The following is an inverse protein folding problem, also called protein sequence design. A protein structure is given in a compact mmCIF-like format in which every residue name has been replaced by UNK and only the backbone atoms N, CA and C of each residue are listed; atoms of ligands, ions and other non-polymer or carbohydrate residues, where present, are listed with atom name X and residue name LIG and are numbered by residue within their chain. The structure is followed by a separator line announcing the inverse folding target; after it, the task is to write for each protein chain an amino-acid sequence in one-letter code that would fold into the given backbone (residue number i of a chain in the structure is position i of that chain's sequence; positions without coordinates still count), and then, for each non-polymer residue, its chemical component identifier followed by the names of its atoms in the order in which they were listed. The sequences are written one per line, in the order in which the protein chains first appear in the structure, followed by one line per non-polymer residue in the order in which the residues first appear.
data_IF_640730915234
#
_entry.id   IF_640730915234
#
_cell.length_a   1.000
_cell.length_b   1.000
_cell.length_c   1.000
_cell.angle_alpha   90.00
_cell.angle_beta   90.00
_cell.angle_gamma   90.00
#
_symmetry.space_group_name_H-M   'P 1'
#
loop_
_entity.id
_entity.type
_entity.pdbx_description
1 polymer ?
#
# COMPACT_ATOMS: atom_id res chain seq x y z
N UNK A 1 -27.43 -5.89 30.50
CA UNK A 1 -27.12 -4.70 30.45
C UNK A 1 -26.91 -4.11 29.03
N UNK A 2 -27.53 -3.58 28.61
CA UNK A 2 -27.24 -2.93 26.98
C UNK A 2 -25.90 -1.92 27.54
N UNK A 3 -24.87 -2.37 26.53
CA UNK A 3 -23.76 -1.08 26.81
C UNK A 3 -24.08 -0.06 26.18
N UNK A 4 -23.74 0.97 26.66
CA UNK A 4 -23.92 2.47 27.23
C UNK A 4 -23.25 2.80 25.96
N UNK A 5 -23.85 3.40 24.90
CA UNK A 5 -23.19 3.80 23.92
C UNK A 5 -23.16 5.29 23.29
N UNK A 6 -23.13 5.64 24.72
CA UNK A 6 -22.75 7.45 24.36
C UNK A 6 -20.39 7.41 25.06
N UNK A 7 -20.34 7.37 23.85
CA UNK A 7 -18.89 8.08 24.07
C UNK A 7 -18.74 9.26 23.74
N UNK A 8 -18.10 10.04 24.46
CA UNK A 8 -18.20 11.06 24.78
C UNK A 8 -16.92 11.95 23.62
N UNK A 9 -17.75 13.06 22.25
CA UNK A 9 -16.82 13.46 21.46
C UNK A 9 -15.38 13.50 21.40
N UNK A 10 -14.97 14.36 22.67
CA UNK A 10 -13.68 14.65 23.49
C UNK A 10 -13.00 12.98 23.10
N UNK A 11 -13.49 12.11 23.62
CA UNK A 11 -12.85 10.56 23.47
C UNK A 11 -12.54 10.19 22.43
N UNK A 12 -13.48 10.23 21.36
CA UNK A 12 -13.43 9.48 19.88
C UNK A 12 -12.31 10.39 19.40
N UNK A 13 -12.56 11.90 19.71
CA UNK A 13 -11.79 12.94 18.46
C UNK A 13 -9.87 12.59 19.37
N UNK A 14 -9.93 12.02 20.74
CA UNK A 14 -8.93 11.58 21.10
C UNK A 14 -8.12 10.34 20.69
N UNK A 15 -8.99 9.56 20.48
CA UNK A 15 -8.39 8.03 19.99
C UNK A 15 -8.09 8.35 18.23
N UNK A 16 -9.01 9.51 17.41
CA UNK A 16 -8.62 9.65 16.05
C UNK A 16 -7.32 9.97 16.17
N UNK A 17 -6.74 11.26 17.06
CA UNK A 17 -5.09 11.48 16.98
C UNK A 17 -4.52 10.48 16.89
N UNK A 18 -4.96 9.84 18.14
CA UNK A 18 -4.21 8.67 18.48
C UNK A 18 -3.27 7.80 17.30
N UNK A 19 -4.55 7.45 16.71
CA UNK A 19 -4.53 6.74 15.41
C UNK A 19 -3.83 6.93 14.44
N UNK A 20 -3.98 8.10 13.74
CA UNK A 20 -3.37 8.74 13.08
C UNK A 20 -1.66 9.30 13.45
N UNK A 21 -1.55 9.69 14.61
CA UNK A 21 0.18 9.71 15.47
C UNK A 21 1.13 7.98 14.82
N UNK A 22 0.03 7.21 15.38
CA UNK A 22 0.31 5.35 15.06
C UNK A 22 0.66 5.70 13.62
N UNK A 23 -0.02 6.19 13.06
CA UNK A 23 0.39 5.83 11.24
C UNK A 23 1.13 6.49 11.21
N UNK A 24 1.50 7.71 11.50
CA UNK A 24 2.80 8.74 11.26
C UNK A 24 3.93 7.81 11.31
N UNK A 25 3.92 7.63 12.72
CA UNK A 25 5.05 6.43 13.62
C UNK A 25 5.60 5.47 12.86
N UNK A 26 5.05 4.88 12.29
CA UNK A 26 4.75 3.41 11.44
C UNK A 26 5.16 3.89 9.97
N UNK A 27 4.87 4.81 9.33
CA UNK A 27 5.30 5.47 8.03
C UNK A 27 6.53 6.05 7.93
N UNK A 28 7.29 6.45 9.01
CA UNK A 28 8.81 7.14 9.19
C UNK A 28 9.31 5.97 9.27
N UNK A 29 8.95 4.55 10.46
CA UNK A 29 9.43 3.94 10.34
C UNK A 29 9.82 3.07 9.45
N UNK A 30 8.85 2.47 9.00
CA UNK A 30 8.91 1.94 7.10
C UNK A 30 9.99 2.50 6.12
N UNK A 31 9.94 3.98 6.13
CA UNK A 31 10.40 4.76 5.19
C UNK A 31 12.29 4.63 5.99
N UNK A 32 12.73 4.49 7.00
CA UNK A 32 13.77 4.27 7.40
C UNK A 32 14.33 3.39 7.25
N UNK A 33 13.34 2.16 7.48
CA UNK A 33 13.99 0.47 7.19
C UNK A 33 13.79 0.47 5.85
N UNK A 34 13.48 0.53 4.78
CA UNK A 34 13.71 0.63 3.33
C UNK A 34 14.44 1.56 2.84
N UNK A 35 15.28 2.63 3.25
CA UNK A 35 16.41 3.64 3.08
C UNK A 35 17.51 3.02 3.75
N UNK A 36 17.24 2.17 5.24
CA UNK A 36 18.62 1.57 5.38
C UNK A 36 18.97 0.14 4.32
N UNK A 37 17.49 -0.67 4.17
CA UNK A 37 18.29 -1.81 3.02
C UNK A 37 18.31 -1.30 2.13
N UNK A 38 18.32 0.01 1.31
CA UNK A 38 18.78 0.48 0.28
C UNK A 38 20.07 0.77 0.90
N UNK A 39 20.69 1.02 1.93
CA UNK A 39 21.65 1.78 2.11
C UNK A 39 22.91 0.63 2.13
N UNK A 40 22.50 -0.68 2.70
CA UNK A 40 23.26 -2.05 2.63
C UNK A 40 22.92 -2.51 1.69
N UNK A 41 22.89 -2.01 0.54
CA UNK A 41 23.47 -2.58 -0.64
C UNK A 41 24.46 -2.81 -1.17
N UNK A 42 25.08 -4.03 -0.91
CA UNK A 42 26.61 -4.08 -1.71
C UNK A 42 25.90 -4.62 -2.63
N UNK A 43 27.35 -3.34 -3.93
CA UNK A 43 27.59 -3.23 -5.00
C UNK A 43 27.71 -4.70 -5.83
N UNK A 44 27.41 -5.57 -5.28
CA UNK A 44 26.97 -6.76 -6.37
C UNK A 44 26.10 -6.41 -7.42
N UNK A 45 26.82 -6.40 -8.59
CA UNK A 45 25.98 -6.18 -9.88
C UNK A 45 25.51 -6.89 -10.02
N UNK A 46 24.30 -7.17 -10.33
CA UNK A 46 23.47 -8.06 -11.60
C UNK A 46 24.19 -8.92 -11.95
N UNK A 47 23.76 -10.25 -10.88
CA UNK A 47 24.07 -11.49 -11.74
C UNK A 47 22.87 -11.96 -12.49
N UNK A 48 23.61 -12.18 -13.85
CA UNK A 48 22.87 -11.87 -15.19
C UNK A 48 23.08 -13.31 -15.36
N UNK A 49 22.15 -14.47 -14.34
CA UNK A 49 21.46 -15.79 -14.76
C UNK A 49 21.43 -16.05 -16.42
N UNK A 50 22.38 -16.14 -17.13
CA UNK A 50 22.42 -16.60 -18.21
C UNK A 50 21.74 -18.42 -18.04
N UNK A 51 20.03 -18.66 -18.53
CA UNK A 51 19.41 -19.82 -18.35
C UNK A 51 18.60 -19.52 -19.70
N UNK A 52 19.09 -20.21 -20.90
CA UNK A 52 18.77 -20.74 -22.41
C UNK A 52 17.83 -21.10 -21.60
N UNK A 53 16.65 -21.28 -21.82
CA UNK A 53 15.57 -22.08 -23.15
C UNK A 53 14.39 -21.68 -23.15
N UNK A 54 14.19 -21.44 -24.79
CA UNK A 54 13.02 -21.96 -25.29
C UNK A 54 11.48 -20.67 -25.16
N UNK A 55 11.43 -20.07 -26.27
CA UNK A 55 10.11 -19.56 -26.71
C UNK A 55 9.13 -19.41 -25.89
N UNK A 56 8.74 -18.65 -24.86
CA UNK A 56 7.38 -17.67 -24.00
C UNK A 56 7.95 -16.29 -23.54
N UNK A 57 9.45 -15.90 -24.08
CA UNK A 57 9.85 -15.47 -22.85
C UNK A 57 10.06 -13.77 -23.18
N UNK A 58 9.40 -13.34 -23.88
CA UNK A 58 8.75 -12.40 -24.45
C UNK A 58 8.43 -10.71 -23.35
N UNK A 59 6.99 -11.35 -22.86
CA UNK A 59 6.78 -10.56 -21.68
C UNK A 59 7.46 -10.39 -20.35
N UNK A 60 7.97 -11.41 -19.99
CA UNK A 60 8.77 -11.67 -18.59
C UNK A 60 10.34 -10.59 -19.05
N UNK A 61 10.72 -10.92 -19.95
CA UNK A 61 12.32 -10.47 -20.40
C UNK A 61 11.82 -8.56 -20.23
N UNK A 62 10.97 -8.52 -21.01
CA UNK A 62 9.89 -7.28 -21.04
C UNK A 62 10.08 -6.09 -20.17
N UNK A 63 8.58 -7.23 -18.97
CA UNK A 63 8.72 -6.61 -17.82
C UNK A 63 10.12 -6.21 -16.41
N UNK A 64 10.70 -7.65 -16.82
CA UNK A 64 12.23 -7.47 -15.94
C UNK A 64 13.02 -6.24 -16.11
N UNK A 65 13.11 -6.07 -17.77
CA UNK A 65 14.19 -4.92 -17.92
C UNK A 65 13.10 -3.65 -17.63
N UNK A 66 11.96 -3.76 -17.52
CA UNK A 66 11.26 -2.13 -17.29
C UNK A 66 11.49 -2.00 -16.35
N UNK A 67 11.20 -2.95 -15.51
CA UNK A 67 11.39 -2.74 -13.36
C UNK A 67 12.44 -2.19 -13.49
N UNK A 68 13.53 -2.93 -14.24
CA UNK A 68 14.77 -2.29 -13.72
C UNK A 68 14.88 -0.93 -14.25
N UNK A 69 14.41 -0.53 -15.12
CA UNK A 69 14.36 0.88 -15.63
C UNK A 69 13.59 1.89 -14.81
N UNK A 70 12.55 1.74 -14.46
CA UNK A 70 11.86 2.19 -13.28
C UNK A 70 12.66 2.85 -12.25
N UNK A 71 13.13 1.49 -11.71
CA UNK A 71 14.46 1.59 -10.29
C UNK A 71 15.62 2.39 -10.40
N UNK A 72 16.17 2.49 -11.73
CA UNK A 72 17.42 3.12 -12.15
C UNK A 72 17.28 4.52 -12.48
N UNK A 73 15.92 4.91 -13.83
CA UNK A 73 15.80 6.17 -14.00
C UNK A 73 15.31 7.17 -13.71
N UNK A 74 14.67 6.96 -12.30
CA UNK A 74 13.99 7.81 -11.43
C UNK A 74 13.12 8.53 -12.27
N UNK A 75 12.63 8.15 -13.32
CA UNK A 75 11.91 8.93 -14.67
C UNK A 75 10.25 9.02 -13.86
N UNK A 76 9.30 9.35 -14.09
CA UNK A 76 8.02 9.54 -13.95
C UNK A 76 7.28 8.58 -14.96
N UNK A 77 6.52 7.56 -14.48
CA UNK A 77 5.92 6.30 -15.35
C UNK A 77 4.09 6.64 -15.35
N UNK A 78 4.12 5.98 -16.47
CA UNK A 78 2.78 5.61 -16.66
C UNK A 78 1.77 5.02 -15.89
N UNK A 79 0.72 5.58 -15.65
CA UNK A 79 -0.03 5.12 -14.83
C UNK A 79 -0.58 3.72 -14.88
N UNK A 80 -0.90 2.81 -16.62
CA UNK A 80 -0.93 1.98 -16.72
C UNK A 80 0.16 0.95 -16.67
N UNK A 81 1.05 1.37 -17.06
CA UNK A 81 2.97 0.75 -16.72
C UNK A 81 2.78 0.51 -15.11
N UNK A 82 2.83 1.17 -14.53
CA UNK A 82 2.61 1.03 -12.92
C UNK A 82 1.75 -0.21 -12.59
N UNK A 83 0.36 -0.84 -13.09
CA UNK A 83 -0.96 -1.46 -12.83
C UNK A 83 0.02 -2.35 -13.01
N UNK A 84 0.94 -2.87 -14.00
CA UNK A 84 1.45 -3.88 -14.91
C UNK A 84 2.35 -4.70 -14.23
N UNK A 85 3.49 -3.19 -13.96
CA UNK A 85 4.21 -4.12 -12.72
C UNK A 85 3.72 -4.44 -11.53
N UNK A 86 2.74 -4.10 -10.91
CA UNK A 86 2.18 -4.15 -9.59
C UNK A 86 1.49 -5.52 -9.36
N UNK A 87 1.08 -5.87 -10.87
CA UNK A 87 0.49 -7.18 -10.75
C UNK A 87 1.18 -7.91 -10.67
N UNK A 88 2.67 -8.12 -10.97
CA UNK A 88 3.68 -9.20 -10.45
C UNK A 88 4.03 -9.33 -9.38
N UNK A 89 3.87 -8.78 -8.37
CA UNK A 89 4.06 -8.43 -6.75
C UNK A 89 2.87 -9.29 -6.11
N UNK A 90 2.20 -10.33 -5.95
CA UNK A 90 1.01 -10.81 -5.34
C UNK A 90 1.52 -11.04 -3.79
N UNK A 91 -0.06 -11.10 -3.02
CA UNK A 91 0.01 -10.01 -1.30
C UNK A 91 0.84 -11.55 -1.12
N UNK A 92 0.75 -12.79 -1.29
CA UNK A 92 1.52 -13.61 -0.45
C UNK A 92 2.86 -13.50 -0.45
N UNK A 93 3.67 -13.56 -1.44
CA UNK A 93 4.69 -13.17 -2.07
C UNK A 93 5.79 -12.14 -1.08
N UNK A 94 4.66 -10.69 -1.66
CA UNK A 94 5.28 -9.76 -1.12
C UNK A 94 5.02 -9.86 0.57
N UNK A 95 4.32 -10.32 1.24
CA UNK A 95 4.60 -10.21 2.41
C UNK A 95 5.33 -11.82 3.37
N UNK A 96 6.11 -12.34 2.78
CA UNK A 96 7.10 -13.29 2.85
C UNK A 96 8.24 -12.75 2.68
N UNK A 97 8.49 -12.63 1.88
CA UNK A 97 9.61 -11.40 1.84
C UNK A 97 9.82 -10.07 2.59
N UNK A 98 9.41 -9.57 3.19
CA UNK A 98 8.99 -8.34 4.35
C UNK A 98 9.40 -8.76 5.71
N UNK A 99 10.24 -8.43 6.57
CA UNK A 99 10.85 -8.71 7.26
C UNK A 99 9.86 -8.06 9.09
N UNK A 100 10.31 -8.92 9.64
CA UNK A 100 9.54 -9.17 11.22
C UNK A 100 9.01 -7.65 11.41
N UNK A 101 9.82 -6.50 11.26
CA UNK A 101 9.29 -5.18 11.60
C UNK A 101 8.72 -4.34 11.09
N UNK A 102 8.82 -4.80 9.66
CA UNK A 102 7.83 -4.39 8.49
C UNK A 102 6.50 -4.87 8.70
N UNK A 103 6.39 -6.36 8.90
CA UNK A 103 5.17 -7.30 9.35
C UNK A 103 3.92 -6.16 10.41
N UNK A 104 5.14 -5.83 11.37
CA UNK A 104 4.50 -5.76 12.44
C UNK A 104 4.13 -4.00 12.28
N UNK A 105 4.67 -3.43 11.35
CA UNK A 105 4.27 -2.01 11.21
C UNK A 105 3.09 -1.77 10.43
N UNK A 106 2.65 -2.54 9.56
CA UNK A 106 1.83 -2.88 8.88
C UNK A 106 0.32 -3.34 9.06
N UNK A 107 0.76 -4.15 10.27
CA UNK A 107 -0.29 -4.48 11.24
C UNK A 107 -0.62 -3.18 11.98
N UNK A 108 0.24 -2.63 12.67
CA UNK A 108 -0.16 -1.32 13.94
C UNK A 108 -0.78 -0.35 12.86
N UNK A 109 -0.52 -0.28 11.40
CA UNK A 109 -0.67 1.05 10.36
C UNK A 109 -2.46 0.98 10.12
N UNK A 110 -2.82 -0.60 10.18
CA UNK A 110 -4.17 -0.95 9.98
C UNK A 110 -4.71 -0.91 10.90
N UNK A 111 -4.07 -1.09 12.32
CA UNK A 111 -5.54 -1.31 13.81
C UNK A 111 -4.68 -2.42 13.92
N UNK A 112 -4.55 -3.47 13.44
CA UNK A 112 -4.37 -5.07 14.03
C UNK A 112 -3.26 -5.18 15.09
N UNK A 113 -3.50 -5.60 16.20
CA UNK A 113 -2.73 -6.10 17.05
C UNK A 113 -1.69 -7.03 16.76
N UNK A 114 -0.16 -6.10 16.91
CA UNK A 114 0.27 -6.91 16.30
C UNK A 114 1.28 -7.72 17.33
N UNK A 115 1.40 -9.18 17.33
CA UNK A 115 2.10 -9.87 18.50
C UNK A 115 1.85 -11.19 17.72
N UNK A 116 2.76 -12.22 18.20
CA UNK A 116 3.18 -13.94 17.79
C UNK A 116 4.35 -13.74 16.96
N UNK A 117 3.95 -14.66 16.31
CA UNK A 117 4.96 -15.03 14.89
C UNK A 117 5.15 -14.52 14.05
N UNK A 118 5.82 -14.62 12.89
CA UNK A 118 6.40 -13.88 11.39
C UNK A 118 4.70 -14.25 10.63
N UNK A 119 4.69 -15.93 11.10
CA UNK A 119 3.28 -16.25 10.24
C UNK A 119 1.78 -16.15 11.11
N UNK A 120 2.13 -15.99 11.56
CA UNK A 120 0.60 -15.09 12.60
C UNK A 120 0.29 -13.57 12.07
N UNK A 121 1.72 -13.09 12.20
CA UNK A 121 1.46 -11.51 11.64
C UNK A 121 1.15 -11.39 10.33
N UNK A 122 1.71 -12.07 9.14
CA UNK A 122 1.59 -12.65 7.74
C UNK A 122 -0.30 -12.94 7.90
N UNK A 123 -0.39 -14.09 8.60
CA UNK A 123 -2.02 -14.71 8.58
C UNK A 123 -2.89 -13.25 8.81
N UNK A 124 -2.54 -12.17 9.92
CA UNK A 124 -3.25 -11.31 10.36
C UNK A 124 -3.59 -10.42 9.36
N UNK A 125 -2.48 -10.14 8.73
CA UNK A 125 -2.74 -8.94 7.43
C UNK A 125 -3.70 -9.93 6.03
N UNK A 126 -2.87 -10.42 6.31
CA UNK A 126 -3.95 -11.79 4.85
C UNK A 126 -5.53 -11.46 5.39
N UNK A 127 -5.66 -12.20 6.32
CA UNK A 127 -6.94 -11.88 6.52
C UNK A 127 -7.84 -10.40 7.13
N UNK A 128 -6.90 -9.22 7.19
CA UNK A 128 -7.69 -8.04 7.21
C UNK A 128 -7.71 -7.80 5.82
N UNK A 129 -6.58 -8.21 4.60
CA UNK A 129 -6.61 -7.38 3.48
C UNK A 129 -7.95 -8.30 2.47
N UNK A 130 -8.56 -9.72 3.28
CA UNK A 130 -9.69 -10.63 2.74
C UNK A 130 -10.85 -9.31 3.25
N UNK A 131 -11.28 -9.13 4.44
CA UNK A 131 -12.12 -8.24 4.80
C UNK A 131 -12.33 -6.98 4.12
N UNK A 132 -10.95 -6.50 3.87
CA UNK A 132 -11.49 -5.00 2.55
C UNK A 132 -11.94 -5.10 1.39
N UNK A 133 -11.42 -6.49 1.04
CA UNK A 133 -11.74 -6.71 -0.23
C UNK A 133 -13.73 -7.37 -0.02
N UNK A 134 -14.05 -8.09 0.55
CA UNK A 134 -15.10 -7.87 1.01
C UNK A 134 -15.91 -6.63 0.65
N UNK A 135 -15.66 -5.57 1.83
CA UNK A 135 -16.09 -4.54 1.75
C UNK A 135 -16.09 -3.54 0.87
N UNK A 136 -15.12 -3.64 -0.13
CA UNK A 136 -15.29 -2.81 -1.30
C UNK A 136 -15.87 -3.20 -2.07
N UNK A 137 -16.15 -4.83 -2.08
CA UNK A 137 -17.48 -5.54 -2.89
C UNK A 137 -18.72 -5.01 -3.05
N UNK A 138 -19.03 -4.82 -1.39
CA UNK A 138 -20.48 -4.81 -0.72
C UNK A 138 -20.12 -3.32 -1.34
N UNK A 139 -19.67 -1.80 -1.01
CA UNK A 139 -19.45 -0.59 -1.39
C UNK A 139 -19.48 -0.58 -2.69
N UNK A 140 -19.10 -1.18 -3.70
CA UNK A 140 -18.93 -1.02 -5.10
C UNK A 140 -20.56 -1.46 -5.40
N UNK A 141 -21.39 -2.24 -4.83
CA UNK A 141 -22.44 -2.66 -5.30
C UNK A 141 -23.76 -1.79 -4.86
N UNK A 142 -23.42 -0.97 -3.50
CA UNK A 142 -24.20 -0.37 -3.16
C UNK A 142 -24.51 1.21 -3.59
N UNK A 143 -23.03 1.44 -3.66
CA UNK A 143 -22.67 3.11 -4.56
C UNK A 143 -22.19 3.75 -3.20
N UNK A 144 -20.94 4.49 -3.54
CA UNK A 144 -20.30 4.85 -2.32
C UNK A 144 -21.00 5.98 -1.92
N UNK A 145 -22.03 6.73 -2.35
CA UNK A 145 -23.06 7.63 -2.23
C UNK A 145 -23.90 7.26 -1.04
N UNK A 146 -24.01 5.76 -1.12
CA UNK A 146 -24.96 5.15 0.25
C UNK A 146 -24.04 5.46 1.30
N UNK A 147 -23.29 5.38 1.66
CA UNK A 147 -22.40 5.61 2.59
C UNK A 147 -22.58 6.85 3.94
N UNK A 148 -23.17 6.62 4.77
CA UNK A 148 -23.00 7.87 6.28
C UNK A 148 -21.70 8.28 6.36
N UNK A 149 -21.38 9.96 7.12
CA UNK A 149 -20.35 10.00 7.21
C UNK A 149 -19.37 9.16 7.98
N UNK A 150 -20.15 8.87 9.09
CA UNK A 150 -18.94 7.61 10.08
C UNK A 150 -18.58 6.64 9.25
N UNK A 151 -19.82 6.16 8.36
CA UNK A 151 -19.46 4.76 7.38
C UNK A 151 -18.37 5.11 6.39
N UNK A 152 -18.47 5.97 6.19
CA UNK A 152 -17.38 6.56 5.18
C UNK A 152 -15.88 6.89 5.73
N UNK A 153 -16.20 7.31 6.71
CA UNK A 153 -14.61 7.52 7.76
C UNK A 153 -13.95 6.30 8.30
N UNK A 154 -15.21 4.84 8.74
CA UNK A 154 -14.37 3.72 9.21
C UNK A 154 -13.78 3.17 7.77
N UNK A 155 -14.70 2.99 6.60
CA UNK A 155 -13.94 2.74 5.54
C UNK A 155 -12.73 2.93 4.91
N UNK A 156 -12.33 4.46 5.25
CA UNK A 156 -11.41 5.12 4.48
C UNK A 156 -10.63 5.06 5.83
N UNK A 157 -10.44 5.11 7.17
CA UNK A 157 -9.72 4.36 7.98
C UNK A 157 -9.10 2.82 7.85
N UNK A 158 -9.75 1.87 7.46
CA UNK A 158 -9.78 0.87 7.33
C UNK A 158 -8.50 0.12 6.58
N UNK A 159 -8.83 1.55 5.07
CA UNK A 159 -7.83 1.22 3.70
C UNK A 159 -6.78 2.08 3.97
N UNK A 160 -6.24 2.67 5.08
CA UNK A 160 -5.37 3.67 5.51
C UNK A 160 -5.00 5.33 5.07
N UNK A 161 -6.61 4.98 4.20
CA UNK A 161 -6.86 6.94 4.03
C UNK A 161 -7.44 7.41 5.12
N UNK A 162 -6.19 9.11 4.83
CA UNK A 162 -6.69 9.84 5.90
C UNK A 162 -8.22 10.62 6.10
N UNK A 163 -8.33 10.69 7.33
CA UNK A 163 -10.01 11.41 7.84
C UNK A 163 -9.86 12.91 8.54
N UNK A 164 -9.00 13.05 9.06
CA UNK A 164 -8.64 14.07 9.99
C UNK A 164 -8.45 15.65 9.52
N UNK A 165 -9.24 16.29 8.98
CA UNK A 165 -8.91 17.36 8.64
C UNK A 165 -9.59 17.57 6.75
N UNK A 166 -9.86 16.56 6.72
CA UNK A 166 -10.74 16.00 5.16
C UNK A 166 -12.21 16.73 5.18
N UNK A 167 -12.34 16.80 4.15
CA UNK A 167 -14.05 17.00 3.82
C UNK A 167 -14.74 15.45 3.85
N UNK A 168 -15.88 15.33 3.74
CA UNK A 168 -16.85 14.03 3.12
C UNK A 168 -16.45 14.21 1.80
N UNK A 169 -16.76 14.95 1.05
CA UNK A 169 -16.94 14.83 -0.79
C UNK A 169 -15.26 14.47 -0.89
N UNK A 170 -13.93 14.84 -0.39
CA UNK A 170 -12.54 14.26 -0.57
C UNK A 170 -12.30 12.68 -0.36
N UNK A 171 -13.13 12.35 1.12
CA UNK A 171 -13.03 10.99 1.87
C UNK A 171 -13.87 10.26 0.56
N UNK A 172 -14.52 10.55 -0.19
CA UNK A 172 -15.40 10.06 -1.28
C UNK A 172 -14.33 9.53 -2.54
N UNK A 173 -14.07 10.64 -2.62
CA UNK A 173 -12.94 10.83 -4.26
C UNK A 173 -11.90 9.79 -4.18
N UNK A 174 -10.99 9.39 -2.27
CA UNK A 174 -10.30 8.82 -2.34
C UNK A 174 -10.68 7.80 -1.99
N UNK A 175 -12.06 7.42 -1.55
CA UNK A 175 -12.62 5.66 -1.30
C UNK A 175 -12.81 5.22 -2.92
N UNK A 176 -13.40 6.54 -3.86
CA UNK A 176 -13.44 5.08 -5.05
C UNK A 176 -12.38 5.38 -5.70
N UNK A 177 -10.87 5.76 -5.47
CA UNK A 177 -9.54 6.01 -6.37
C UNK A 177 -9.14 4.46 -5.49
N UNK A 178 -9.40 4.20 -4.03
CA UNK A 178 -9.12 2.65 -3.66
C UNK A 178 -9.91 1.45 -4.19
N UNK A 179 -11.36 1.84 -4.59
CA UNK A 179 -12.11 0.36 -5.00
C UNK A 179 -11.40 0.51 -6.57
N UNK A 180 -11.73 1.47 -7.05
CA UNK A 180 -11.18 1.31 -8.81
C UNK A 180 -9.31 0.59 -8.71
N UNK A 181 -8.58 1.14 -7.94
CA UNK A 181 -7.31 0.46 -8.22
C UNK A 181 -7.28 -1.37 -7.28
N UNK A 182 -8.31 -1.81 -6.06
CA UNK A 182 -8.01 -3.07 -5.82
C UNK A 182 -9.05 -3.62 -6.53
N UNK A 183 -10.35 -3.16 -7.13
CA UNK A 183 -11.46 -4.51 -7.30
C UNK A 183 -11.48 -4.12 -9.03
N UNK A 184 -11.23 -2.87 -9.96
CA UNK A 184 -11.14 -2.56 -11.58
C UNK A 184 -9.54 -3.01 -11.98
N UNK A 185 -8.53 -2.00 -11.39
CA UNK A 185 -7.24 -2.55 -11.86
C UNK A 185 -6.98 -3.93 -10.87
N UNK A 186 -7.31 -4.77 -9.96
CA UNK A 186 -6.78 -5.81 -9.18
C UNK A 186 -5.50 -5.63 -8.62
N UNK A 187 -5.14 -4.32 -8.48
CA UNK A 187 -3.57 -4.27 -7.74
C UNK A 187 -3.75 -5.12 -6.29
N UNK A 188 -2.81 -5.86 -6.23
CA UNK A 188 -2.68 -6.48 -4.68
C UNK A 188 -2.61 -5.56 -3.29
N UNK A 189 -3.48 -5.77 -2.84
CA UNK A 189 -3.91 -5.23 -1.56
C UNK A 189 -2.73 -4.92 -0.41
N UNK A 190 -1.81 -5.54 -0.61
CA UNK A 190 -0.39 -5.21 0.16
C UNK A 190 0.27 -3.91 -0.04
N UNK A 191 0.54 -4.02 -1.58
CA UNK A 191 1.20 -2.89 -2.13
C UNK A 191 0.35 -1.55 -1.84
N UNK A 192 -1.02 -1.83 -2.23
CA UNK A 192 -1.80 -0.22 -1.90
C UNK A 192 -1.90 -0.30 -0.83
N UNK A 193 -1.46 -0.89 0.22
CA UNK A 193 -1.65 -0.69 1.74
C UNK A 193 0.23 0.19 2.23
N UNK A 194 1.12 -0.50 1.63
CA UNK A 194 2.45 0.02 1.48
C UNK A 194 2.81 1.09 0.65
N UNK A 195 2.13 1.61 -0.39
CA UNK A 195 2.02 2.86 -0.98
C UNK A 195 1.30 3.82 0.37
N UNK A 196 0.10 3.41 0.95
CA UNK A 196 -0.37 4.62 1.84
C UNK A 196 0.22 4.70 3.08
N UNK A 197 0.95 3.42 3.24
CA UNK A 197 1.84 3.66 4.73
C UNK A 197 3.03 4.76 4.15
N UNK A 198 3.76 4.75 2.79
CA UNK A 198 4.38 5.63 2.25
C UNK A 198 4.23 7.15 2.05
N UNK A 199 3.19 7.05 1.61
CA UNK A 199 2.24 8.61 1.76
C UNK A 199 2.05 9.25 3.22
N UNK A 200 1.93 8.45 3.99
CA UNK A 200 1.12 8.94 5.51
C UNK A 200 1.98 9.78 6.02
N UNK A 201 3.63 9.46 5.55
CA UNK A 201 4.67 9.55 6.47
C UNK A 201 5.18 11.47 6.22
N UNK A 202 4.58 11.90 5.01
CA UNK A 202 4.59 13.84 4.58
C UNK A 202 3.85 14.56 5.16
N UNK A 203 4.59 15.62 5.74
CA UNK A 203 4.39 16.44 6.49
C UNK A 203 3.49 17.48 5.30
N UNK A 204 1.87 17.52 6.15
CA UNK A 204 1.21 18.18 5.98
C UNK A 204 0.81 19.49 4.70
N UNK A 205 1.86 20.45 4.99
CA UNK A 205 2.37 21.37 4.61
C UNK A 205 3.02 21.04 3.21
N UNK A 206 3.57 19.60 2.09
CA UNK A 206 4.29 19.29 1.43
C UNK A 206 3.00 18.80 0.71
N UNK A 207 1.97 18.69 1.00
CA UNK A 207 1.02 17.87 0.77
C UNK A 207 0.13 18.75 -0.05
N UNK A 208 -0.13 19.53 0.97
CA UNK A 208 -0.78 21.42 0.61
C UNK A 208 -0.75 21.90 -0.84
N UNK A 209 0.84 21.89 -1.35
CA UNK A 209 1.48 21.89 -2.50
C UNK A 209 1.24 20.92 -3.21
N UNK A 210 1.25 19.87 -3.03
CA UNK A 210 0.91 18.87 -4.59
C UNK A 210 -0.45 19.24 -4.36
N UNK A 211 -1.30 19.52 -3.42
CA UNK A 211 -3.14 19.50 -3.34
C UNK A 211 -3.34 20.56 -4.57
N UNK A 212 -2.55 21.51 -4.69
CA UNK A 212 -3.19 23.25 -5.30
C UNK A 212 -3.45 22.67 -6.69
N UNK A 213 -3.06 21.18 -7.46
CA UNK A 213 -3.09 21.37 -8.77
C UNK A 213 -4.67 20.32 -8.87
N UNK A 214 -5.50 20.96 -8.25
CA UNK A 214 -7.02 20.33 -8.96
C UNK A 214 -7.34 19.20 -9.63
N UNK A 215 -6.23 18.08 -9.21
CA UNK A 215 -6.98 16.59 -9.58
C UNK A 215 -6.51 15.67 -8.57
N UNK A 216 -7.89 14.31 -8.43
CA UNK A 216 -7.45 13.18 -8.17
C UNK A 216 -6.56 12.42 -8.76
N UNK A 217 -5.37 13.16 -9.23
CA UNK A 217 -4.78 12.11 -9.72
C UNK A 217 -4.57 11.05 -8.77
N UNK A 218 -4.64 9.66 -8.79
CA UNK A 218 -3.83 8.29 -8.51
C UNK A 218 -2.24 8.39 -7.76
N UNK A 219 -2.16 8.21 -6.62
CA UNK A 219 -0.98 8.43 -6.23
C UNK A 219 0.19 7.81 -6.98
N UNK A 220 0.51 7.75 -8.09
CA UNK A 220 0.97 6.88 -8.85
C UNK A 220 2.56 7.37 -8.62
N UNK A 221 3.22 8.36 -7.69
CA UNK A 221 4.15 8.33 -7.10
C UNK A 221 4.06 7.60 -5.98
N UNK A 222 2.90 7.74 -4.87
CA UNK A 222 3.24 6.64 -4.06
C UNK A 222 3.37 5.29 -4.28
N UNK A 223 2.97 4.58 -5.46
CA UNK A 223 2.69 3.28 -5.77
C UNK A 223 4.02 2.88 -6.63
N UNK A 224 4.46 3.75 -6.99
CA UNK A 224 6.19 4.17 -7.78
C UNK A 224 7.02 3.88 -6.72
N UNK A 225 7.27 4.96 -5.72
CA UNK A 225 7.89 4.82 -5.02
C UNK A 225 7.72 3.87 -4.03
N UNK A 226 6.84 3.02 -3.69
CA UNK A 226 6.31 2.04 -3.21
C UNK A 226 7.27 0.49 -3.97
N UNK A 227 7.17 0.80 -5.18
CA UNK A 227 7.99 -0.24 -6.07
C UNK A 227 9.31 0.00 -6.01
N UNK A 228 9.75 1.13 -6.07
CA UNK A 228 11.32 1.54 -6.05
C UNK A 228 11.75 1.06 -5.11
N UNK A 229 10.82 1.42 -3.62
CA UNK A 229 11.53 1.01 -2.22
C UNK A 229 11.06 -0.52 -2.27
N UNK A 230 10.66 -1.38 -2.79
CA UNK A 230 10.72 -3.20 -2.12
C UNK A 230 12.14 -3.75 -2.34
N UNK A 231 12.49 -4.29 -1.70
CA UNK A 231 13.64 -5.92 -1.47
C UNK A 231 13.69 -5.97 -2.91
N UNK A 232 15.59 -6.29 -2.76
CA UNK A 232 15.84 -6.79 -4.22
C UNK A 232 15.50 -8.13 -4.05
N UNK A 233 15.07 -9.33 -2.96
CA UNK A 233 14.70 -10.71 -2.96
C UNK A 233 13.68 -10.72 -3.49
N UNK A 234 12.51 -9.66 -3.20
CA UNK A 234 11.62 -9.72 -3.45
C UNK A 234 11.34 -9.41 -5.06
N UNK A 235 11.84 -8.86 -5.51
CA UNK A 235 12.28 -8.13 -7.29
C UNK A 235 12.49 -9.86 -7.49
N UNK A 236 13.43 -10.24 -7.56
CA UNK A 236 13.96 -11.57 -8.00
C UNK A 236 13.09 -12.42 -7.89
N UNK A 237 12.31 -12.78 -6.82
CA UNK A 237 11.29 -13.85 -6.87
C UNK A 237 10.25 -13.91 -7.65
N UNK A 238 9.66 -12.27 -7.90
CA UNK A 238 8.54 -11.45 -8.81
C UNK A 238 9.13 -12.22 -9.93
N UNK A 239 10.52 -11.71 -10.62
CA UNK A 239 10.63 -11.98 -11.94
C UNK A 239 10.77 -13.29 -12.08
N UNK A 240 11.27 -13.97 -11.02
CA UNK A 240 11.51 -15.30 -11.37
C UNK A 240 10.29 -16.07 -11.71
N UNK A 241 8.99 -16.13 -10.75
CA UNK A 241 7.65 -16.39 -10.93
C UNK A 241 7.36 -16.39 -12.52
N UNK A 242 7.76 -14.95 -12.88
CA UNK A 242 6.90 -14.71 -13.95
C UNK A 242 7.79 -15.38 -15.50
N UNK A 243 9.08 -15.77 -15.15
CA UNK A 243 9.88 -16.37 -16.53
C UNK A 243 9.73 -18.05 -16.07
N UNK A 244 9.21 -18.41 -15.21
CA UNK A 244 8.53 -19.53 -15.42
C UNK A 244 7.06 -20.01 -15.35
#
# INVERSE_FOLDING_TARGET
MLPSTYEDAASAEKKRVKVQSVRNEMSRYLKETIAEMNRARPARGSSSGNGNNDNDGGEAEDTSAFLSKIRSSGEAVSTDDLVRVAHIFEDDLTLDNLSRPQLVSICRFMGVNAFGTDRYLRYQITNRMRYIRADDKMISAEGIDSLSVPELQSACQSRGIRTIGESPARMREELAQWIELHLGRNIPSTLLILSRIIAAGEPISQQQQAQGRGQPQFNAEALQATINSLPDNLVNEATLRLAE
#
